data_IF_739525339252
#
_entry.id   IF_739525339252
#
_cell.length_a   1.000
_cell.length_b   1.000
_cell.length_c   1.000
_cell.angle_alpha   90.00
_cell.angle_beta   90.00
_cell.angle_gamma   90.00
#
_symmetry.space_group_name_H-M   'P 1'
#
loop_
_entity.id
_entity.type
_entity.pdbx_description
1 polymer ?
#
# COMPACT_ATOMS: atom_id res chain seq x y z
N UNK A 1 -15.69 4.91 -14.17
CA UNK A 1 -15.52 3.78 -15.04
C UNK A 1 -16.24 2.80 -15.17
N UNK A 2 -17.12 2.30 -16.42
CA UNK A 2 -18.07 1.35 -16.71
C UNK A 2 -16.92 -0.21 -16.06
N UNK A 3 -17.38 -1.02 -15.21
CA UNK A 3 -17.08 -2.58 -14.70
C UNK A 3 -16.14 -3.35 -15.90
N UNK A 4 -16.28 -2.45 -17.13
CA UNK A 4 -15.56 -3.07 -18.39
C UNK A 4 -14.31 -3.19 -18.20
N UNK A 5 -14.19 -2.09 -17.64
CA UNK A 5 -12.27 -0.98 -17.40
C UNK A 5 -11.14 -2.07 -16.34
N UNK A 6 -12.24 -2.62 -15.68
CA UNK A 6 -11.30 -3.19 -14.50
C UNK A 6 -10.31 -4.34 -15.33
N UNK A 7 -9.02 -4.52 -14.81
CA UNK A 7 -8.39 -5.37 -14.67
C UNK A 7 -8.50 -5.87 -13.40
N UNK A 8 -8.76 -7.55 -13.30
CA UNK A 8 -8.73 -8.29 -12.45
C UNK A 8 -7.30 -8.53 -12.21
N UNK A 9 -6.47 -8.30 -10.82
CA UNK A 9 -5.37 -8.80 -10.30
C UNK A 9 -5.75 -10.13 -9.56
N UNK A 10 -4.74 -11.42 -9.55
CA UNK A 10 -4.70 -12.59 -8.87
C UNK A 10 -4.74 -12.17 -7.07
N UNK A 11 -5.19 -12.66 -6.60
CA UNK A 11 -5.76 -12.49 -5.34
C UNK A 11 -5.26 -14.23 -4.74
N UNK A 12 -3.77 -13.84 -3.72
CA UNK A 12 -2.65 -15.18 -3.89
C UNK A 12 -2.33 -15.03 -1.71
N UNK A 13 -3.02 -16.43 -1.10
CA UNK A 13 -2.54 -16.31 0.22
C UNK A 13 -0.92 -16.09 0.06
N UNK A 14 -0.76 -14.80 1.44
CA UNK A 14 0.54 -14.58 1.70
C UNK A 14 1.29 -15.93 2.44
N UNK A 15 2.48 -16.24 2.23
CA UNK A 15 3.57 -17.24 2.69
C UNK A 15 4.89 -16.51 2.28
N UNK A 16 6.06 -16.78 2.87
CA UNK A 16 7.48 -16.73 2.68
C UNK A 16 7.61 -17.20 0.98
N UNK A 17 6.85 -18.14 1.02
CA UNK A 17 7.02 -18.82 -0.65
C UNK A 17 6.60 -17.74 -1.85
N UNK A 18 5.33 -17.31 -1.34
CA UNK A 18 4.76 -16.62 -2.44
C UNK A 18 5.20 -14.46 -2.57
N UNK A 19 5.21 -14.78 -1.14
CA UNK A 19 5.92 -13.32 -1.14
C UNK A 19 7.68 -13.52 -1.75
N UNK A 20 7.92 -14.29 -2.10
CA UNK A 20 9.66 -14.10 -2.89
C UNK A 20 9.82 -13.41 -3.54
N UNK A 21 10.64 -12.21 -3.25
CA UNK A 21 10.99 -11.37 -4.14
C UNK A 21 10.54 -9.82 -4.09
N UNK A 22 9.01 -10.19 -3.12
CA UNK A 22 8.30 -8.50 -3.06
C UNK A 22 8.85 -8.37 -1.28
N UNK A 23 9.50 -9.33 -0.63
CA UNK A 23 8.98 -8.94 0.72
C UNK A 23 9.29 -10.69 1.42
N UNK A 24 8.61 -10.61 2.81
CA UNK A 24 8.53 -11.73 3.73
C UNK A 24 7.45 -11.45 4.67
N UNK A 25 6.51 -12.48 5.45
CA UNK A 25 6.41 -12.20 7.16
C UNK A 25 7.02 -12.11 8.17
N UNK A 26 6.28 -11.19 8.80
CA UNK A 26 7.37 -10.74 9.97
C UNK A 26 6.03 -11.35 11.41
N UNK A 27 7.05 -12.18 12.37
CA UNK A 27 6.08 -12.42 13.59
C UNK A 27 6.25 -11.22 14.74
N UNK A 28 7.30 -10.80 14.67
CA UNK A 28 7.00 -9.39 15.68
C UNK A 28 7.57 -8.04 15.34
N UNK A 29 6.94 -7.16 15.31
CA UNK A 29 7.12 -5.36 14.92
C UNK A 29 8.42 -5.09 15.79
N UNK A 30 8.51 -5.20 16.82
CA UNK A 30 9.89 -4.94 17.78
C UNK A 30 11.16 -5.61 17.06
N UNK A 31 11.02 -7.07 16.87
CA UNK A 31 12.12 -7.55 15.93
C UNK A 31 12.36 -7.57 15.01
N UNK A 32 12.08 -6.50 13.94
CA UNK A 32 11.75 -6.60 12.54
C UNK A 32 12.70 -5.12 12.30
N UNK A 33 13.49 -5.10 11.67
CA UNK A 33 14.48 -4.07 10.98
C UNK A 33 14.09 -3.94 9.48
N UNK A 34 14.16 -2.55 8.54
CA UNK A 34 14.00 -2.44 7.60
C UNK A 34 15.18 -1.75 7.02
N UNK A 35 15.17 -2.30 5.55
CA UNK A 35 16.48 -2.19 4.66
C UNK A 35 16.71 -0.35 4.31
N UNK A 36 17.90 0.23 4.60
CA UNK A 36 18.09 1.66 4.15
C UNK A 36 18.84 1.57 3.25
N UNK A 37 18.83 1.77 1.81
CA UNK A 37 19.58 1.73 0.41
C UNK A 37 19.98 3.29 0.71
N UNK A 38 21.45 3.41 0.70
CA UNK A 38 21.85 4.56 0.37
C UNK A 38 22.29 4.80 -1.19
N UNK A 39 22.28 5.70 -1.75
CA UNK A 39 22.50 5.90 -3.17
C UNK A 39 22.10 4.72 -3.91
N UNK A 40 20.28 4.92 -4.13
CA UNK A 40 19.76 3.42 -4.82
C UNK A 40 20.00 3.72 -6.22
N UNK A 41 19.82 2.95 -6.81
CA UNK A 41 19.58 3.09 -8.50
C UNK A 41 18.44 3.47 -8.98
N UNK A 42 18.67 4.65 -9.33
CA UNK A 42 17.36 5.60 -10.08
C UNK A 42 16.71 4.98 -11.42
N UNK A 43 15.66 4.76 -11.26
CA UNK A 43 15.01 4.38 -13.01
C UNK A 43 14.82 5.63 -13.84
N UNK A 44 13.84 5.79 -14.89
CA UNK A 44 13.42 6.76 -15.31
C UNK A 44 12.66 7.53 -14.93
N UNK A 45 11.49 7.24 -13.78
CA UNK A 45 10.73 7.69 -13.70
C UNK A 45 11.26 8.88 -12.14
N UNK A 46 10.37 10.02 -12.12
CA UNK A 46 11.09 11.22 -11.16
C UNK A 46 10.81 10.71 -10.14
N UNK A 47 11.32 10.89 -8.85
CA UNK A 47 10.79 11.04 -7.60
C UNK A 47 10.17 12.56 -7.14
N UNK A 48 9.05 11.80 -6.34
CA UNK A 48 7.65 12.81 -6.11
C UNK A 48 8.78 13.93 -5.30
N UNK A 49 8.37 15.40 -5.82
CA UNK A 49 8.90 16.21 -4.86
C UNK A 49 8.91 16.14 -3.73
N UNK A 50 9.80 16.97 -2.68
CA UNK A 50 9.78 16.89 -1.02
C UNK A 50 10.20 15.18 -0.71
N UNK A 51 10.07 14.45 -0.91
CA UNK A 51 11.04 12.98 -0.75
C UNK A 51 11.88 12.54 -0.77
N UNK A 52 12.54 11.98 0.25
CA UNK A 52 14.01 11.45 -0.15
C UNK A 52 14.77 12.38 0.96
N UNK A 53 15.75 12.12 1.16
CA UNK A 53 17.33 12.37 1.14
C UNK A 53 17.45 13.03 2.81
N UNK A 54 16.61 12.20 3.95
CA UNK A 54 16.63 12.58 5.36
C UNK A 54 17.43 11.68 6.25
N UNK A 55 17.46 10.30 5.95
CA UNK A 55 18.53 8.92 6.50
C UNK A 55 17.63 8.72 7.82
N UNK A 56 17.77 7.51 8.13
CA UNK A 56 17.47 6.94 9.34
C UNK A 56 15.94 6.24 8.91
N UNK A 57 15.16 5.88 9.96
CA UNK A 57 13.72 5.33 9.56
C UNK A 57 12.38 6.11 10.29
N UNK A 58 11.35 6.08 9.83
CA UNK A 58 9.90 6.51 10.39
C UNK A 58 9.30 5.64 11.22
N UNK A 59 8.76 5.91 12.20
CA UNK A 59 7.76 4.27 13.09
C UNK A 59 6.58 5.05 13.40
N UNK A 60 5.44 4.67 13.43
CA UNK A 60 4.35 4.67 14.14
C UNK A 60 3.01 3.74 13.71
N UNK A 61 2.00 4.01 14.27
CA UNK A 61 0.70 3.78 14.14
C UNK A 61 -0.04 4.20 13.44
N UNK A 62 -1.26 3.78 12.56
CA UNK A 62 -2.47 4.36 11.96
C UNK A 62 -3.60 3.42 12.11
N UNK A 63 -4.58 4.05 11.44
CA UNK A 63 -6.15 3.45 11.49
C UNK A 63 -6.68 3.08 10.22
N UNK A 64 -7.13 2.15 9.73
CA UNK A 64 -7.57 1.91 8.30
C UNK A 64 -9.23 1.54 8.44
N UNK A 65 -10.24 2.42 7.69
CA UNK A 65 -11.53 1.65 7.74
C UNK A 65 -12.34 2.29 6.65
N UNK A 66 -13.07 1.44 6.16
CA UNK A 66 -14.35 1.47 5.71
C UNK A 66 -15.26 2.76 6.02
N UNK A 67 -15.83 3.84 5.55
CA UNK A 67 -16.80 4.70 5.31
C UNK A 67 -17.31 4.37 4.07
N UNK A 68 -18.71 3.87 3.93
CA UNK A 68 -18.85 3.20 2.50
C UNK A 68 -17.93 2.39 1.75
N UNK A 69 -18.02 2.80 0.87
CA UNK A 69 -17.01 2.46 -0.64
C UNK A 69 -15.56 2.79 -0.36
N UNK A 70 -15.30 3.66 0.65
CA UNK A 70 -13.88 4.56 0.49
C UNK A 70 -13.15 3.95 1.59
N UNK A 71 -12.11 3.65 1.42
CA UNK A 71 -11.11 2.96 2.78
C UNK A 71 -10.20 4.60 3.01
N UNK A 72 -10.28 4.87 4.34
CA UNK A 72 -9.64 6.03 4.67
C UNK A 72 -8.57 5.59 5.77
N UNK A 73 -7.40 6.11 6.22
CA UNK A 73 -6.21 5.94 7.00
C UNK A 73 -6.31 7.18 7.86
N UNK A 74 -5.50 7.36 9.10
CA UNK A 74 -5.65 8.10 10.37
C UNK A 74 -4.15 8.03 10.63
N UNK A 75 -3.05 8.46 10.74
CA UNK A 75 -2.05 8.77 11.34
C UNK A 75 -2.25 9.50 12.43
N UNK A 76 -1.46 8.55 13.73
CA UNK A 76 -1.32 9.01 15.41
C UNK A 76 0.08 9.61 15.15
N UNK A 77 0.81 9.15 14.82
CA UNK A 77 2.13 9.47 14.81
C UNK A 77 3.36 10.01 13.40
N UNK A 78 2.77 9.72 11.97
CA UNK A 78 3.84 9.68 10.97
C UNK A 78 2.63 10.83 10.26
N UNK A 79 3.64 11.80 9.91
CA UNK A 79 3.00 12.82 8.62
C UNK A 79 3.52 11.97 7.45
N UNK A 80 2.24 11.70 6.48
CA UNK A 80 2.51 11.27 5.41
C UNK A 80 1.54 12.37 4.33
N UNK A 81 2.49 12.44 3.53
CA UNK A 81 1.84 13.35 2.26
C UNK A 81 1.04 12.42 1.62
N UNK A 82 -0.24 12.83 1.87
CA UNK A 82 -1.28 11.90 0.96
C UNK A 82 -1.72 13.21 0.18
N UNK A 83 -2.08 13.04 -1.36
CA UNK A 83 -2.22 13.89 -2.24
C UNK A 83 -3.69 13.99 -2.25
N UNK A 84 -4.60 13.10 -1.49
CA UNK A 84 -5.93 13.36 -0.92
C UNK A 84 -6.21 13.19 0.52
N UNK A 85 -6.56 14.19 1.06
CA UNK A 85 -6.68 14.36 2.51
C UNK A 85 -7.70 15.04 2.88
N UNK A 86 -9.06 14.26 3.16
CA UNK A 86 -10.48 15.26 3.39
C UNK A 86 -10.94 14.79 5.17
N UNK A 87 -10.61 16.07 5.82
CA UNK A 87 -11.40 16.35 7.14
C UNK A 87 -10.22 15.67 7.85
N UNK A 88 -8.90 15.80 7.63
CA UNK A 88 -7.75 15.23 8.37
C UNK A 88 -7.24 13.62 8.14
N UNK A 89 -7.98 13.29 7.23
CA UNK A 89 -8.00 11.67 6.84
C UNK A 89 -7.84 11.09 5.56
N UNK A 90 -6.67 10.60 5.38
CA UNK A 90 -6.45 9.86 3.58
C UNK A 90 -6.89 9.18 3.49
N UNK A 91 -7.06 9.11 2.11
CA UNK A 91 -7.72 7.93 1.49
C UNK A 91 -6.99 6.96 1.25
N UNK A 92 -7.12 5.85 0.87
CA UNK A 92 -6.25 4.25 1.03
C UNK A 92 -6.57 3.73 -0.27
N UNK A 93 -7.83 3.78 -0.35
CA UNK A 93 -8.31 2.87 -1.83
C UNK A 93 -10.21 3.14 -1.57
N UNK A 94 -11.21 2.47 -2.46
CA UNK A 94 -11.97 1.90 -3.06
C UNK A 94 -12.46 0.71 -2.78
N UNK A 95 -13.65 -0.08 -2.28
CA UNK A 95 -14.38 -1.09 -2.31
C UNK A 95 -15.33 -1.01 -3.78
N UNK A 96 -15.19 0.30 -4.12
CA UNK A 96 -16.22 0.52 -5.45
C UNK A 96 -15.73 1.53 -6.18
N UNK A 97 -15.93 1.67 -7.89
CA UNK A 97 -14.87 2.55 -8.54
C UNK A 97 -15.46 4.32 -7.98
N UNK A 98 -14.90 4.86 -7.89
CA UNK A 98 -14.56 6.06 -7.11
C UNK A 98 -15.88 6.79 -7.81
N UNK A 99 -15.77 6.39 -9.05
CA UNK A 99 -16.78 6.98 -9.52
C UNK A 99 -18.45 6.73 -9.21
N UNK A 100 -18.65 5.56 -8.42
CA UNK A 100 -19.49 5.17 -8.04
C UNK A 100 -20.70 5.99 -7.10
N UNK A 101 -21.90 5.50 -6.81
CA UNK A 101 -22.85 6.79 -6.25
C UNK A 101 -21.92 6.38 -4.33
N UNK A 102 -22.14 7.45 -3.39
CA UNK A 102 -21.16 7.03 -2.59
C UNK A 102 -22.08 6.34 -1.59
N UNK A 103 -21.60 5.49 -1.29
CA UNK A 103 -22.79 4.23 -0.33
C UNK A 103 -22.66 4.78 1.00
N UNK A 104 -23.32 4.66 2.11
CA UNK A 104 -23.08 5.52 3.32
C UNK A 104 -22.91 4.24 4.74
N UNK A 105 -23.40 2.99 4.13
CA UNK A 105 -23.02 2.54 5.25
C UNK A 105 -21.78 1.04 4.72
N UNK A 106 -21.27 0.19 5.71
CA UNK A 106 -20.40 -0.47 5.25
C UNK A 106 -20.62 -1.50 4.45
N UNK A 107 -20.25 -1.74 3.39
CA UNK A 107 -19.95 -2.67 2.65
C UNK A 107 -19.16 -3.47 2.55
N UNK A 108 -18.80 -5.12 3.35
CA UNK A 108 -17.74 -6.10 3.37
C UNK A 108 -16.67 -5.84 1.52
N UNK A 109 -15.80 -5.26 1.69
CA UNK A 109 -15.36 -5.55 0.32
C UNK A 109 -15.32 -6.58 -0.37
N UNK A 110 -16.02 -6.69 -1.66
CA UNK A 110 -15.93 -8.33 -2.80
C UNK A 110 -14.75 -7.94 -3.54
N UNK A 111 -14.37 -6.72 -3.68
CA UNK A 111 -13.58 -6.02 -4.92
C UNK A 111 -12.83 -4.93 -4.24
N UNK A 112 -11.71 -4.88 -4.18
CA UNK A 112 -11.08 -3.33 -3.88
C UNK A 112 -10.19 -2.99 -5.12
N UNK A 113 -10.23 -1.82 -5.59
CA UNK A 113 -9.78 -1.13 -6.53
C UNK A 113 -8.82 0.05 -6.19
N UNK A 114 -7.55 -0.21 -6.72
CA UNK A 114 -6.62 0.25 -6.51
C UNK A 114 -5.95 1.21 -7.63
N UNK A 115 -6.30 2.70 -7.38
CA UNK A 115 -5.70 3.67 -8.56
C UNK A 115 -4.77 4.61 -8.06
N UNK A 116 -3.81 4.04 -7.29
CA UNK A 116 -2.57 5.00 -6.85
C UNK A 116 -1.51 3.84 -6.48
N UNK A 117 -0.62 3.78 -6.93
CA UNK A 117 0.74 2.65 -6.47
C UNK A 117 1.73 3.57 -6.18
N UNK A 118 2.87 3.35 -5.31
CA UNK A 118 4.47 4.04 -5.30
C UNK A 118 5.15 2.55 -4.98
N UNK A 119 6.68 3.21 -4.83
CA UNK A 119 7.73 2.49 -4.34
C UNK A 119 8.18 3.43 -3.42
N UNK A 120 9.50 2.87 -3.13
CA UNK A 120 10.34 3.39 -1.75
C UNK A 120 11.50 3.30 -2.63
N UNK A 121 12.57 3.69 -3.33
CA UNK A 121 13.86 2.78 -3.94
C UNK A 121 15.28 2.94 -2.84
N UNK A 122 14.93 3.98 -1.94
CA UNK A 122 15.77 3.89 -0.92
C UNK A 122 15.92 3.37 0.50
N UNK A 123 14.51 2.56 0.68
CA UNK A 123 14.07 1.61 2.11
C UNK A 123 12.78 0.77 1.61
N UNK A 124 13.45 0.30 2.72
CA UNK A 124 12.26 -1.04 2.85
C UNK A 124 10.47 -0.55 4.07
N UNK A 125 10.04 -1.32 3.88
CA UNK A 125 8.65 -0.85 4.57
C UNK A 125 7.89 -1.98 5.23
N UNK A 126 7.62 -1.92 6.34
CA UNK A 126 6.63 -3.06 6.59
C UNK A 126 5.01 -2.34 7.92
N UNK A 127 4.61 -3.60 7.58
CA UNK A 127 3.35 -3.18 8.47
C UNK A 127 2.67 -4.40 8.94
N UNK A 128 2.25 -4.24 10.69
CA UNK A 128 2.00 -5.17 11.21
C UNK A 128 0.88 -4.99 11.78
N UNK A 129 -0.33 -5.74 11.85
CA UNK A 129 -1.63 -5.76 12.42
C UNK A 129 -1.59 -5.23 14.07
N UNK A 130 -2.24 -5.07 14.55
CA UNK A 130 -1.90 -4.64 16.01
C UNK A 130 -3.19 -5.59 16.83
N UNK A 131 -4.14 -5.70 15.59
CA UNK A 131 -5.11 -6.89 15.74
C UNK A 131 -4.95 -8.23 14.68
N UNK A 132 -5.75 -9.47 14.95
CA UNK A 132 -5.42 -10.51 14.38
C UNK A 132 -6.46 -10.25 12.75
N UNK A 133 -6.98 -9.04 12.93
CA UNK A 133 -8.01 -9.23 11.31
C UNK A 133 -6.79 -9.04 10.27
N UNK A 134 -7.57 -9.70 9.22
CA UNK A 134 -7.21 -10.14 8.00
C UNK A 134 -7.02 -8.58 6.79
N UNK A 135 -6.32 -8.85 6.05
CA UNK A 135 -5.80 -7.56 5.79
C UNK A 135 -5.17 -8.25 3.94
N UNK A 136 -5.04 -7.57 3.28
CA UNK A 136 -4.68 -7.38 1.68
C UNK A 136 -3.94 -6.27 1.70
N UNK A 137 -2.80 -7.00 0.59
CA UNK A 137 -1.63 -5.63 0.04
C UNK A 137 -1.11 -6.26 -1.24
N UNK A 138 -1.31 -4.68 -2.21
CA UNK A 138 -1.51 -5.42 -3.56
C UNK A 138 0.15 -5.01 -3.90
N UNK A 139 0.65 -6.11 -4.51
CA UNK A 139 2.13 -5.61 -4.87
C UNK A 139 2.65 -6.19 -6.24
N UNK A 140 3.37 -4.95 -6.93
CA UNK A 140 4.09 -5.77 -8.01
C UNK A 140 5.96 -5.57 -8.01
N UNK A 141 6.79 -6.16 -8.42
CA UNK A 141 8.05 -6.20 -9.08
C UNK A 141 8.56 -5.23 -9.17
N UNK A 142 10.22 -5.24 -9.13
CA UNK A 142 10.40 -4.05 -9.70
C UNK A 142 10.51 -3.71 -11.04
N UNK A 143 10.60 -2.42 -11.25
CA UNK A 143 10.39 -1.43 -13.20
C UNK A 143 9.90 -0.46 -13.04
N UNK A 144 9.93 0.21 -13.82
CA UNK A 144 9.47 1.46 -14.48
C UNK A 144 8.39 1.73 -14.90
N UNK A 145 8.34 0.05 -15.87
CA UNK A 145 7.36 -0.14 -16.83
C UNK A 145 6.25 -1.09 -16.44
N UNK A 146 6.22 -0.89 -15.19
CA UNK A 146 5.01 -1.73 -14.50
C UNK A 146 3.61 -1.25 -15.10
N UNK A 147 2.65 -2.53 -15.16
CA UNK A 147 1.54 -2.40 -15.60
C UNK A 147 0.66 -3.31 -14.57
N UNK A 148 -0.65 -2.77 -14.50
CA UNK A 148 -1.71 -3.13 -13.60
C UNK A 148 -1.67 -4.79 -13.49
N UNK A 149 -1.51 -5.41 -14.91
CA UNK A 149 -1.34 -6.66 -14.58
C UNK A 149 -0.37 -7.51 -13.94
N UNK A 150 0.75 -6.63 -13.57
CA UNK A 150 1.99 -7.30 -12.98
C UNK A 150 1.44 -7.14 -11.46
N UNK A 151 0.42 -6.68 -10.87
CA UNK A 151 0.34 -6.81 -9.58
C UNK A 151 -0.71 -7.99 -8.89
N UNK A 152 -0.35 -8.74 -7.87
CA UNK A 152 -0.59 -9.43 -7.14
C UNK A 152 -1.47 -9.25 -6.16
N UNK A 153 -2.78 -9.37 -5.02
CA UNK A 153 -3.39 -8.80 -4.17
C UNK A 153 -2.63 -10.16 -3.42
N UNK A 154 -2.15 -9.71 -2.00
CA UNK A 154 -1.08 -10.83 -1.13
C UNK A 154 -2.35 -10.73 -0.42
N UNK A 155 -3.08 -11.80 0.56
CA UNK A 155 -4.17 -12.07 1.64
C UNK A 155 -2.95 -12.31 2.93
N UNK A 156 -3.46 -12.04 3.88
CA UNK A 156 -2.76 -11.83 5.45
C UNK A 156 -4.23 -12.42 5.99
N UNK A 157 -3.42 -13.38 6.67
CA UNK A 157 -5.17 -13.73 7.61
C UNK A 157 -4.34 -12.90 9.31
N UNK A 158 -4.05 -11.84 9.12
CA UNK A 158 -3.34 -11.12 10.41
C UNK A 158 -2.69 -11.67 11.61
N UNK A 159 -2.03 -13.05 11.86
CA UNK A 159 -1.21 -13.73 12.01
C UNK A 159 0.05 -13.09 11.82
N UNK A 160 0.50 -12.70 11.14
CA UNK A 160 1.28 -12.40 10.65
C UNK A 160 1.69 -10.55 9.96
N UNK A 161 2.62 -9.73 9.92
CA UNK A 161 2.72 -8.63 9.40
C UNK A 161 3.22 -8.77 8.16
N UNK A 162 3.32 -8.02 7.34
CA UNK A 162 3.79 -7.84 6.11
C UNK A 162 5.56 -7.03 6.17
N UNK A 163 6.82 -7.06 5.64
CA UNK A 163 7.71 -6.32 4.72
C UNK A 163 7.63 -6.62 3.56
N UNK A 164 8.25 -5.55 3.24
CA UNK A 164 8.53 -4.80 1.55
C UNK A 164 10.04 -4.61 1.20
N UNK A 165 10.15 -5.37 0.23
CA UNK A 165 11.11 -5.03 -0.45
C UNK A 165 11.66 -3.42 -0.65
N UNK A 166 12.68 -2.54 -0.63
CA UNK A 166 12.86 -1.46 -1.57
C UNK A 166 12.43 -2.05 -3.31
N UNK A 167 11.89 -0.84 -3.67
CA UNK A 167 11.91 -0.59 -5.00
C UNK A 167 10.41 -1.82 -5.44
N UNK A 168 9.54 -2.45 -4.60
CA UNK A 168 8.75 -2.83 -4.71
C UNK A 168 7.70 -2.36 -4.69
N UNK A 169 6.82 -2.26 -5.86
CA UNK A 169 5.28 -1.31 -5.93
C UNK A 169 4.51 -2.11 -5.06
N UNK A 170 3.68 -0.78 -4.78
CA UNK A 170 2.74 -1.38 -3.28
C UNK A 170 1.85 -0.07 -3.12
N UNK A 171 0.93 -0.11 -2.86
CA UNK A 171 -0.34 0.93 -2.03
C UNK A 171 -0.15 0.10 -0.92
N UNK A 172 -0.84 1.28 0.56
CA UNK A 172 -0.90 0.67 1.52
C UNK A 172 -1.61 -0.66 1.88
N UNK A 173 -2.26 -1.11 3.10
CA UNK A 173 -2.92 -2.19 3.17
C UNK A 173 -4.43 -2.05 3.47
N UNK A 174 -5.00 -2.76 2.68
CA UNK A 174 -6.53 -2.76 2.96
C UNK A 174 -7.02 -4.08 3.49
N UNK A 175 -7.44 -3.59 5.05
CA UNK A 175 -8.79 -4.10 5.55
C UNK A 175 -9.84 -5.04 5.11
N UNK A 176 -9.74 -6.62 5.19
CA UNK A 176 -11.30 -7.05 5.05
C UNK A 176 -12.77 -6.75 5.70
N UNK A 177 -11.68 -6.65 7.04
CA UNK A 177 -13.19 -5.76 7.89
C UNK A 177 -13.23 -4.59 7.89
N UNK A 178 -14.43 -3.76 8.68
CA UNK A 178 -14.67 -2.48 8.51
C UNK A 178 -13.36 -1.41 9.06
N UNK A 179 -12.41 -2.14 10.08
CA UNK A 179 -11.38 -1.37 10.23
C UNK A 179 -10.69 -2.11 11.14
N UNK A 180 -9.11 -1.87 10.70
CA UNK A 180 -7.91 -2.76 11.32
C UNK A 180 -6.99 -1.66 11.72
N UNK A 181 -6.02 -1.57 12.54
CA UNK A 181 -4.95 -0.61 13.07
C UNK A 181 -3.53 -1.47 13.09
N UNK A 182 -2.98 -0.63 12.90
CA UNK A 182 -1.27 -1.10 12.26
C UNK A 182 -0.25 -0.39 12.82
N UNK A 183 0.72 -0.98 12.87
CA UNK A 183 2.05 -0.13 13.26
C UNK A 183 2.76 -0.24 11.82
N UNK A 184 3.38 0.72 11.74
CA UNK A 184 4.34 0.90 10.84
C UNK A 184 5.54 1.40 10.46
N UNK A 185 6.50 0.86 9.91
CA UNK A 185 8.33 1.93 9.91
C UNK A 185 8.62 1.72 8.66
N UNK A 186 8.94 2.26 8.18
CA UNK A 186 9.51 3.02 6.70
C UNK A 186 10.68 3.64 6.89
N UNK A 187 11.72 3.22 5.64
CA UNK A 187 12.44 4.35 5.46
C UNK A 187 12.34 5.72 5.93
N UNK A 188 13.27 6.73 6.75
CA UNK A 188 12.82 8.12 6.49
C UNK A 188 13.24 8.70 5.43
N UNK A 189 14.15 8.42 5.10
CA UNK A 189 14.51 8.90 3.11
C UNK A 189 13.80 8.30 2.25
N UNK A 190 12.73 7.69 2.35
CA UNK A 190 11.76 7.46 1.29
C UNK A 190 11.24 8.16 0.26
N UNK A 191 12.33 7.83 -0.82
CA UNK A 191 11.76 8.78 -2.31
C UNK A 191 10.95 8.04 -2.90
N UNK A 192 10.08 8.62 -3.12
CA UNK A 192 8.79 8.21 -3.38
C UNK A 192 8.66 8.53 -5.08
N UNK A 193 8.09 7.00 -5.81
CA UNK A 193 7.84 7.63 -6.91
C UNK A 193 6.60 6.87 -6.81
N UNK A 194 5.40 7.75 -7.63
CA UNK A 194 4.15 7.16 -7.83
C UNK A 194 3.09 7.14 -9.16
N UNK A 195 2.48 6.66 -9.05
CA UNK A 195 1.71 6.13 -10.27
C UNK A 195 0.13 6.41 -9.98
N UNK A 196 -0.65 7.16 -11.09
CA UNK A 196 -2.20 7.24 -10.91
C UNK A 196 -2.58 5.71 -12.20
N UNK A 197 -2.73 4.75 -11.44
CA UNK A 197 -3.27 3.40 -12.18
C UNK A 197 -4.47 4.29 -13.26
N UNK A 198 -5.14 4.75 -13.04
CA UNK A 198 -6.34 5.74 -13.51
C UNK A 198 -5.82 6.62 -14.70
N UNK A 199 -5.10 7.07 -14.87
CA UNK A 199 -4.42 7.86 -15.80
C UNK A 199 -3.13 6.54 -16.66
N UNK A 200 -3.03 6.32 -16.52
CA UNK A 200 -1.90 5.20 -16.88
C UNK A 200 -3.26 4.10 -18.07
N UNK A 201 -4.20 3.54 -17.10
CA UNK A 201 -4.96 2.61 -17.79
C UNK A 201 -6.37 3.33 -19.45
N UNK A 202 -6.11 4.44 -19.14
CA UNK A 202 -6.58 5.63 -19.97
C UNK A 202 -5.85 5.40 -21.16
N UNK A 203 -4.76 5.27 -21.66
CA UNK A 203 -3.59 5.20 -22.80
C UNK A 203 -3.45 4.02 -23.75
N UNK A 204 -4.16 2.98 -23.07
CA UNK A 204 -4.70 1.87 -23.73
C UNK A 204 -6.09 1.19 -24.12
#
# INVERSE_FOLDING_TARGET
MSSADAVEIPLIKATNETLKGYGYLIDSYENSEIEIVTWPKQGWREIDEGTGNEGGSTEGSFDAWWQGSTLYGQNNAVQHNSDYEVDGKYILGHALPPESEPVTEYIRPENIYIWHVNYHPDGGQLFFPTTKSPFISPLALPGDDVQVGDFKAFYFDGSHGLYIHPNIWHEGVFPIEEKNSFQGRQGKVHARVSIDLQKEFKKY
#
